data_IF_383019780847
#
_entry.id   IF_383019780847
#
_cell.length_a   1.000
_cell.length_b   1.000
_cell.length_c   1.000
_cell.angle_alpha   90.00
_cell.angle_beta   90.00
_cell.angle_gamma   90.00
#
_symmetry.space_group_name_H-M   'P 1'
#
loop_
_entity.id
_entity.type
_entity.pdbx_description
1 polymer ?
#
# COMPACT_ATOMS: atom_id res chain seq x y z
N UNK A 1 -2.00 10.13 10.71
CA UNK A 1 -0.51 10.42 10.40
C UNK A 1 -0.37 8.73 10.36
N UNK A 2 -0.56 8.19 11.19
CA UNK A 2 -0.36 6.80 12.08
C UNK A 2 -0.92 5.72 11.14
N UNK A 3 -2.05 5.66 10.40
CA UNK A 3 -2.83 4.24 9.54
C UNK A 3 -2.18 4.85 8.43
N UNK A 4 -1.76 5.98 7.85
CA UNK A 4 -0.69 6.12 6.48
C UNK A 4 0.00 5.58 6.74
N UNK A 5 1.35 5.56 7.47
CA UNK A 5 2.39 5.22 8.00
C UNK A 5 1.95 3.67 7.88
N UNK A 6 1.37 3.38 9.04
CA UNK A 6 1.12 1.68 8.72
C UNK A 6 0.93 0.78 7.67
N UNK A 7 -0.31 1.66 6.78
CA UNK A 7 -0.23 1.08 5.98
C UNK A 7 0.91 0.95 4.44
N UNK A 8 1.66 1.98 4.48
CA UNK A 8 3.00 2.11 3.54
C UNK A 8 3.71 1.30 3.79
N UNK A 9 4.06 1.13 5.71
CA UNK A 9 4.82 0.01 6.27
C UNK A 9 4.72 -1.58 5.35
N UNK A 10 3.24 -1.66 5.59
CA UNK A 10 3.03 -2.87 5.58
C UNK A 10 2.86 -3.33 3.78
N UNK A 11 2.58 -2.39 2.97
CA UNK A 11 2.46 -2.33 1.38
C UNK A 11 4.26 -2.78 1.59
N UNK A 12 5.08 -1.70 2.21
CA UNK A 12 6.85 -2.16 1.73
C UNK A 12 7.44 -3.17 2.54
N UNK A 13 6.52 -4.01 3.19
CA UNK A 13 7.00 -5.24 4.11
C UNK A 13 6.51 -6.57 3.34
N UNK A 14 5.76 -6.52 1.83
CA UNK A 14 5.33 -7.67 1.38
C UNK A 14 6.12 -7.68 0.53
N UNK A 15 6.63 -9.26 0.02
CA UNK A 15 7.53 -9.57 -1.21
C UNK A 15 6.83 -9.47 -2.51
N UNK A 16 7.88 -8.80 -3.07
CA UNK A 16 7.39 -7.86 -4.84
C UNK A 16 7.43 -6.44 -4.63
N UNK A 17 7.08 -6.20 -3.78
CA UNK A 17 7.30 -4.34 -3.61
C UNK A 17 8.70 -4.01 -2.79
N UNK A 18 9.18 -2.73 -3.57
CA UNK A 18 10.13 -2.54 -3.10
C UNK A 18 10.23 -1.29 -2.08
N UNK A 19 9.06 -0.49 -2.10
CA UNK A 19 8.98 0.60 -1.56
C UNK A 19 7.55 0.79 -1.86
N UNK A 20 6.63 2.05 -0.43
CA UNK A 20 5.69 2.53 -0.37
C UNK A 20 5.98 4.02 -0.52
N UNK A 21 5.45 5.61 -1.00
CA UNK A 21 5.49 6.49 -0.38
C UNK A 21 4.45 7.50 -0.47
N UNK A 22 4.29 8.19 0.52
CA UNK A 22 3.05 8.66 0.87
C UNK A 22 3.55 9.89 -0.29
N UNK A 23 2.20 10.41 -0.85
CA UNK A 23 2.29 11.80 -1.94
C UNK A 23 2.26 12.45 -1.42
N UNK A 24 2.97 14.26 -1.33
CA UNK A 24 2.57 15.26 -0.49
C UNK A 24 1.46 15.97 -0.45
N UNK A 25 0.25 15.25 -1.30
CA UNK A 25 -0.80 15.65 -1.44
C UNK A 25 -1.82 14.72 0.22
N UNK A 26 -1.36 13.93 0.11
CA UNK A 26 -1.74 12.78 1.10
C UNK A 26 -2.95 11.96 0.78
N UNK A 27 -3.49 12.58 -0.22
CA UNK A 27 -4.63 11.71 -0.68
C UNK A 27 -3.99 10.46 -1.62
N UNK A 28 -2.94 10.34 -1.64
CA UNK A 28 -2.41 8.99 -2.01
C UNK A 28 -1.28 8.44 -1.79
N UNK A 29 -0.98 6.93 -2.15
CA UNK A 29 -0.07 6.21 -2.13
C UNK A 29 0.70 5.90 -3.28
N UNK A 30 2.30 6.31 -3.32
CA UNK A 30 2.61 5.85 -4.59
C UNK A 30 3.26 4.33 -4.50
N UNK A 31 3.51 3.15 -5.06
CA UNK A 31 3.54 2.28 -4.72
C UNK A 31 4.77 1.86 -5.78
N UNK A 32 6.30 1.65 -5.66
CA UNK A 32 7.52 1.06 -6.58
C UNK A 32 7.19 -0.43 -6.46
N UNK A 33 6.70 -1.29 -7.80
CA UNK A 33 6.24 -3.18 -7.33
C UNK A 33 7.57 -3.24 -8.32
N UNK A 34 8.56 -4.89 -7.96
CA UNK A 34 9.43 -4.87 -8.85
C UNK A 34 8.91 -5.70 -9.70
N UNK A 35 8.16 -7.05 -9.64
CA UNK A 35 7.52 -7.81 -10.25
C UNK A 35 5.61 -7.76 -10.25
N UNK A 36 4.74 -7.77 -11.03
CA UNK A 36 3.90 -7.62 -11.22
C UNK A 36 3.14 -8.12 -12.12
N UNK A 37 2.91 -9.25 -11.93
CA UNK A 37 1.51 -9.92 -13.23
C UNK A 37 0.73 -9.15 -13.81
N UNK A 38 -0.23 -8.66 -13.04
CA UNK A 38 -1.67 -7.56 -12.88
C UNK A 38 -1.59 -7.12 -11.30
N UNK A 39 -1.50 -5.28 -12.24
CA UNK A 39 -2.02 -4.10 -10.94
C UNK A 39 -3.23 -4.27 -10.30
N UNK A 40 -4.33 -4.33 -11.28
CA UNK A 40 -5.56 -4.41 -10.52
C UNK A 40 -5.74 -5.35 -9.37
N UNK A 41 -5.32 -6.80 -9.52
CA UNK A 41 -5.11 -7.18 -8.74
C UNK A 41 -4.36 -6.99 -7.22
N UNK A 42 -2.90 -6.35 -7.73
CA UNK A 42 -2.53 -5.73 -6.68
C UNK A 42 -3.25 -4.97 -5.53
N UNK A 43 -3.23 -3.90 -6.00
CA UNK A 43 -4.20 -2.84 -6.41
C UNK A 43 -5.67 -3.17 -5.45
N UNK A 44 -6.31 -4.52 -5.79
CA UNK A 44 -7.45 -4.76 -4.46
C UNK A 44 -7.18 -5.57 -3.64
N UNK A 45 -6.03 -6.35 -3.94
CA UNK A 45 -5.29 -6.86 -2.28
C UNK A 45 -5.22 -5.79 -1.51
N UNK A 46 -4.31 -4.75 -1.95
CA UNK A 46 -3.76 -3.88 -0.46
C UNK A 46 -5.11 -3.21 0.23
N UNK A 47 -5.99 -2.94 -0.80
CA UNK A 47 -7.27 -2.08 -0.98
C UNK A 47 -8.20 -3.18 0.45
N UNK A 48 -8.20 -4.57 -0.37
CA UNK A 48 -8.98 -5.20 0.95
C UNK A 48 -8.59 -5.84 1.89
N UNK A 49 -6.95 -5.84 2.08
CA UNK A 49 -6.18 -6.97 2.96
C UNK A 49 -5.40 -5.71 3.92
N UNK A 50 -5.10 -4.76 3.53
CA UNK A 50 -4.48 -3.88 4.39
C UNK A 50 -4.96 -2.51 4.64
N UNK A 51 -6.01 -2.13 3.88
CA UNK A 51 -6.24 -0.77 3.92
C UNK A 51 -7.38 -0.71 4.49
N UNK A 52 -8.75 -1.53 4.23
CA UNK A 52 -9.49 -1.68 5.16
C UNK A 52 -9.74 -2.60 6.15
N UNK A 53 -8.58 -2.77 7.23
CA UNK A 53 -8.86 -3.09 8.38
C UNK A 53 -8.44 -2.42 8.95
N UNK A 54 -6.99 -1.28 8.30
CA UNK A 54 -6.32 -0.22 9.10
C UNK A 54 -7.38 0.86 9.27
N UNK A 55 -8.80 1.10 8.23
CA UNK A 55 -9.15 2.29 8.22
C UNK A 55 -10.77 1.61 9.36
N UNK A 56 -10.58 0.34 10.17
CA UNK A 56 -11.45 0.05 11.42
C UNK A 56 -10.68 0.22 12.80
N UNK A 57 -9.44 0.99 12.44
CA UNK A 57 -8.54 1.17 14.01
C UNK A 57 -8.76 2.35 14.28
#
# INVERSE_FOLDING_TARGET
DFALTALASTISLTPGTVSAEIAPDREHILIHALDVDDEEALVRTIKERYEAPIREI
#
